data_IF_128555663180
#
_entry.id   IF_128555663180
#
_cell.length_a   1.000
_cell.length_b   1.000
_cell.length_c   1.000
_cell.angle_alpha   90.00
_cell.angle_beta   90.00
_cell.angle_gamma   90.00
#
_symmetry.space_group_name_H-M   'P 1'
#
loop_
_entity.id
_entity.type
_entity.pdbx_description
1 polymer ?
#
# COMPACT_ATOMS: atom_id res chain seq x y z
N UNK A 1 26.43 1.73 8.31
CA UNK A 1 25.68 2.59 6.78
C UNK A 1 24.77 3.82 7.71
N UNK A 2 24.59 5.09 7.77
CA UNK A 2 23.51 5.68 7.97
C UNK A 2 22.64 5.85 6.54
N UNK A 3 21.57 5.58 7.25
CA UNK A 3 20.08 6.17 5.85
C UNK A 3 19.20 6.77 6.67
N UNK A 4 18.78 7.82 5.91
CA UNK A 4 17.95 8.48 5.60
C UNK A 4 16.83 8.22 5.01
N UNK A 5 15.29 7.98 5.34
CA UNK A 5 14.03 7.20 5.07
C UNK A 5 13.60 8.45 4.76
N UNK A 6 13.07 9.41 3.53
CA UNK A 6 12.38 10.49 2.77
C UNK A 6 10.63 9.79 3.01
N UNK A 7 9.87 10.81 3.56
CA UNK A 7 8.73 10.34 3.48
C UNK A 7 7.60 11.11 3.38
N UNK A 8 6.19 11.22 2.51
CA UNK A 8 5.52 12.15 2.68
C UNK A 8 4.98 12.44 4.21
N UNK A 9 4.47 10.85 4.90
CA UNK A 9 3.69 11.24 6.39
C UNK A 9 4.20 10.11 6.90
N UNK A 10 4.63 10.31 8.24
CA UNK A 10 5.18 9.22 9.21
C UNK A 10 4.50 9.13 10.46
N UNK A 11 4.01 7.86 11.34
CA UNK A 11 3.24 8.43 12.28
C UNK A 11 3.62 9.20 13.77
N UNK A 12 2.62 9.68 14.18
CA UNK A 12 2.84 10.78 15.43
C UNK A 12 3.42 10.44 16.37
N UNK A 13 2.40 8.70 16.88
CA UNK A 13 2.42 8.42 17.66
C UNK A 13 2.38 7.01 17.65
N UNK A 14 2.35 5.87 18.02
CA UNK A 14 2.23 4.83 17.86
C UNK A 14 0.82 3.73 17.60
N UNK A 15 -0.14 5.26 17.97
CA UNK A 15 -1.68 4.99 17.70
C UNK A 15 -1.93 5.28 16.15
N UNK A 16 -1.02 6.25 15.76
CA UNK A 16 -1.09 6.40 14.48
C UNK A 16 -1.35 5.49 13.43
N UNK A 17 -2.41 5.27 12.65
CA UNK A 17 -2.34 4.41 11.35
C UNK A 17 -1.51 4.56 10.03
N UNK A 18 -1.61 5.75 10.31
CA UNK A 18 -0.20 6.49 9.00
C UNK A 18 0.82 5.68 8.55
N UNK A 19 0.76 4.83 7.33
CA UNK A 19 2.38 4.07 6.94
C UNK A 19 2.66 3.24 7.75
N UNK A 20 2.27 2.64 8.87
CA UNK A 20 2.52 1.79 10.03
C UNK A 20 3.42 0.81 9.49
N UNK A 21 2.82 0.33 8.53
CA UNK A 21 4.03 -0.79 7.44
C UNK A 21 5.85 -0.45 7.38
N UNK A 22 5.39 1.02 7.22
CA UNK A 22 6.81 1.65 6.50
C UNK A 22 7.68 1.49 7.97
N UNK A 23 6.98 2.18 9.28
CA UNK A 23 7.49 2.08 10.50
C UNK A 23 7.84 1.17 10.67
N UNK A 24 6.97 -0.02 10.27
CA UNK A 24 7.15 -1.58 11.02
C UNK A 24 8.89 -2.19 10.26
N UNK A 25 8.52 -1.78 8.85
CA UNK A 25 9.65 -1.74 8.30
C UNK A 25 11.09 -1.57 9.00
N UNK A 26 11.09 -0.08 9.18
CA UNK A 26 12.30 0.43 9.55
C UNK A 26 12.56 0.04 10.96
N UNK A 27 11.72 -0.53 11.83
CA UNK A 27 11.84 -1.19 12.93
C UNK A 27 12.87 -2.61 12.66
N UNK A 28 12.31 -2.85 11.83
CA UNK A 28 13.10 -4.63 11.80
C UNK A 28 14.52 -4.36 10.90
N UNK A 29 14.55 -3.41 10.34
CA UNK A 29 15.54 -3.27 9.76
C UNK A 29 16.77 -2.73 10.62
N UNK A 30 16.53 -1.68 11.47
CA UNK A 30 16.88 -1.16 12.69
C UNK A 30 17.72 -2.82 13.63
N UNK A 31 16.99 -3.32 14.05
CA UNK A 31 17.21 -4.62 14.54
C UNK A 31 17.64 -5.91 13.83
N UNK A 32 18.28 -5.48 12.70
CA UNK A 32 19.41 -5.76 12.13
C UNK A 32 20.58 -4.96 11.83
N UNK A 33 20.43 -4.14 12.74
CA UNK A 33 22.02 -3.13 12.53
C UNK A 33 22.01 -1.80 11.87
N UNK A 34 20.83 -1.30 10.97
CA UNK A 34 21.11 -0.47 10.45
C UNK A 34 20.67 0.39 10.96
N UNK A 35 21.34 1.86 10.88
CA UNK A 35 21.20 2.84 11.30
C UNK A 35 20.39 4.06 10.62
N UNK A 36 19.04 3.92 10.76
CA UNK A 36 17.58 4.59 9.95
C UNK A 36 17.20 5.43 10.67
N UNK A 37 17.09 6.85 9.79
CA UNK A 37 16.25 7.68 10.53
C UNK A 37 15.50 8.20 9.76
N UNK A 38 14.05 8.99 10.10
CA UNK A 38 13.33 9.24 9.14
C UNK A 38 13.40 11.05 8.99
N UNK A 39 13.35 11.44 7.95
CA UNK A 39 13.18 12.98 7.18
C UNK A 39 11.05 13.14 6.72
N UNK A 40 10.43 13.94 7.40
CA UNK A 40 8.96 14.03 7.21
C UNK A 40 8.73 15.46 7.66
N UNK A 41 7.36 15.95 6.56
CA UNK A 41 7.21 16.94 7.42
C UNK A 41 6.36 17.35 8.74
N UNK A 42 6.44 18.26 9.23
CA UNK A 42 5.90 18.46 10.32
C UNK A 42 4.35 18.75 10.01
N UNK A 43 3.66 18.28 11.00
CA UNK A 43 1.85 18.44 11.13
C UNK A 43 1.40 19.34 12.17
N UNK A 44 0.85 20.25 11.70
CA UNK A 44 0.25 21.54 13.05
C UNK A 44 1.04 21.68 13.85
N UNK A 45 2.18 21.92 13.31
CA UNK A 45 3.42 22.60 14.38
C UNK A 45 4.43 21.36 15.36
N UNK A 46 4.39 20.26 14.91
CA UNK A 46 4.47 18.82 15.65
C UNK A 46 6.57 19.19 15.06
N UNK A 47 7.16 18.87 16.02
CA UNK A 47 8.97 19.05 15.93
C UNK A 47 9.44 17.97 15.75
N UNK A 48 10.80 17.37 15.88
CA UNK A 48 11.96 16.03 15.58
C UNK A 48 11.05 14.99 17.42
N UNK A 49 11.04 14.03 16.92
CA UNK A 49 10.19 13.26 17.58
C UNK A 49 11.71 11.94 17.93
N UNK A 50 10.93 10.82 18.53
CA UNK A 50 11.23 9.73 18.55
C UNK A 50 10.75 9.24 18.70
N UNK A 51 10.06 8.14 18.04
CA UNK A 51 9.12 6.65 18.05
C UNK A 51 9.84 5.39 17.37
N UNK A 52 9.25 4.37 19.10
CA UNK A 52 9.93 3.23 18.97
C UNK A 52 11.59 3.01 18.51
N UNK A 53 12.29 4.37 19.38
CA UNK A 53 13.87 4.41 19.04
C UNK A 53 14.55 4.85 17.42
N UNK A 54 13.04 5.17 16.88
CA UNK A 54 13.43 5.77 15.65
C UNK A 54 13.30 6.94 15.79
N UNK A 55 14.69 7.64 15.36
CA UNK A 55 14.70 9.48 14.95
C UNK A 55 13.95 9.91 13.72
N UNK A 56 13.54 11.27 13.91
CA UNK A 56 12.10 11.46 13.29
C UNK A 56 12.61 13.27 13.06
N UNK A 57 12.98 13.35 12.02
CA UNK A 57 13.22 15.02 11.08
C UNK A 57 11.73 15.75 10.76
N UNK A 58 11.41 15.91 11.80
CA UNK A 58 10.40 17.24 11.20
C UNK A 58 10.22 18.28 10.80
N UNK A 59 10.36 18.94 9.36
CA UNK A 59 10.37 20.13 8.87
C UNK A 59 9.31 20.87 8.88
N UNK A 60 9.48 22.06 8.94
CA UNK A 60 8.28 22.96 9.24
C UNK A 60 8.76 23.67 7.97
N UNK A 61 7.46 23.89 7.16
CA UNK A 61 6.90 24.70 6.15
C UNK A 61 6.33 25.72 6.15
N UNK A 62 5.34 25.92 6.81
CA UNK A 62 4.58 26.94 7.31
C UNK A 62 4.04 27.42 8.74
N UNK A 63 3.10 27.92 8.77
CA UNK A 63 2.79 28.47 9.93
C UNK A 63 2.28 27.09 10.62
N UNK A 64 1.73 27.26 12.09
CA UNK A 64 1.26 26.10 12.39
C UNK A 64 0.05 25.51 12.23
N UNK A 65 -0.54 26.21 11.93
CA UNK A 65 -2.46 26.00 11.30
C UNK A 65 -2.20 25.39 9.96
N UNK A 66 -0.89 25.47 9.20
CA UNK A 66 -1.47 25.36 7.88
C UNK A 66 -0.25 24.06 7.54
N UNK A 67 0.22 23.64 8.53
CA UNK A 67 1.19 22.29 8.55
C UNK A 67 0.12 21.27 8.13
N UNK A 68 -0.16 20.83 7.51
CA UNK A 68 -1.79 19.74 6.96
C UNK A 68 -1.42 19.23 5.71
N UNK A 69 -0.86 19.57 4.81
CA UNK A 69 -1.03 19.52 3.56
C UNK A 69 -1.17 17.55 2.95
N UNK A 70 -0.30 17.25 4.19
CA UNK A 70 -0.02 15.45 3.76
C UNK A 70 -0.66 14.79 4.49
N UNK A 71 -0.98 14.64 5.59
CA UNK A 71 -1.48 14.01 6.36
C UNK A 71 -2.51 13.52 6.76
N UNK A 72 -3.94 14.23 6.72
CA UNK A 72 -5.37 13.64 6.56
C UNK A 72 -6.05 13.51 5.66
N UNK A 73 -5.35 14.17 4.30
CA UNK A 73 -6.12 13.75 2.75
C UNK A 73 -4.67 14.21 1.83
N UNK A 74 -4.69 13.57 0.44
CA UNK A 74 -3.91 13.49 -0.25
C UNK A 74 -3.52 15.22 -0.52
N UNK A 75 -2.56 15.82 -0.56
CA UNK A 75 -2.09 16.71 -0.79
C UNK A 75 -3.17 17.11 -2.63
N UNK A 76 -3.32 16.81 -2.94
CA UNK A 76 -4.09 16.62 -4.46
C UNK A 76 -5.15 17.02 -4.15
N UNK A 77 -5.91 16.26 -3.40
CA UNK A 77 -7.57 16.57 -3.16
C UNK A 77 -7.83 17.98 -1.75
N UNK A 78 -7.05 18.27 -1.36
CA UNK A 78 -6.86 20.01 -0.71
C UNK A 78 -6.50 20.59 -1.86
N UNK A 79 -5.64 21.07 -2.87
CA UNK A 79 -5.11 21.74 -3.65
C UNK A 79 -6.74 22.25 -4.27
N UNK A 80 -7.45 21.02 -4.83
CA UNK A 80 -8.38 21.26 -5.48
C UNK A 80 -10.09 21.63 -4.85
N UNK A 81 -9.63 21.92 -3.54
CA UNK A 81 -11.15 22.26 -2.32
C UNK A 81 -10.49 24.44 -2.25
N UNK A 82 -9.08 24.55 -2.66
CA UNK A 82 -8.39 26.20 -1.96
C UNK A 82 -7.37 26.01 -2.75
N UNK A 83 -7.49 27.42 -3.78
CA UNK A 83 -6.39 27.76 -3.86
C UNK A 83 -5.13 28.56 -3.18
N UNK A 84 -5.39 28.79 -1.57
CA UNK A 84 -4.19 28.76 -0.78
C UNK A 84 -3.42 27.27 -1.12
N UNK A 85 -4.09 26.12 -1.09
CA UNK A 85 -3.58 24.78 -0.88
C UNK A 85 -2.17 24.86 -2.44
N UNK A 86 -2.61 25.43 -3.34
CA UNK A 86 -2.04 25.20 -4.26
C UNK A 86 -0.58 25.99 -4.15
N UNK A 87 -0.45 27.25 -3.02
CA UNK A 87 0.64 27.93 -2.70
C UNK A 87 1.65 27.31 -1.96
N UNK A 88 0.91 26.15 -0.93
CA UNK A 88 1.74 25.55 -0.04
C UNK A 88 2.83 24.37 -0.34
N UNK A 89 2.74 23.58 -1.61
CA UNK A 89 3.60 22.44 -2.04
C UNK A 89 5.03 23.81 -2.42
N UNK A 90 4.90 24.88 -2.84
CA UNK A 90 6.38 25.63 -3.27
C UNK A 90 7.24 25.76 -2.06
N UNK A 91 6.41 25.73 -0.64
CA UNK A 91 6.77 26.20 0.38
C UNK A 91 7.37 24.86 1.24
N UNK A 92 7.06 24.00 1.04
CA UNK A 92 7.14 22.61 1.54
C UNK A 92 8.37 21.82 0.80
N UNK A 93 9.02 22.30 -0.24
CA UNK A 93 9.98 21.87 -1.65
C UNK A 93 10.90 22.86 -0.92
N UNK A 94 10.90 24.07 -0.87
CA UNK A 94 11.71 25.11 -0.52
C UNK A 94 12.01 24.96 1.24
N UNK A 95 11.54 24.50 2.32
CA UNK A 95 11.62 24.68 3.68
C UNK A 95 12.46 23.15 3.43
N UNK A 96 11.83 22.39 2.77
CA UNK A 96 12.07 20.87 3.42
C UNK A 96 13.42 20.40 2.53
N UNK A 97 14.10 21.33 1.16
CA UNK A 97 15.18 21.46 0.79
C UNK A 97 16.14 22.13 1.25
N UNK A 98 16.13 23.30 2.19
CA UNK A 98 16.87 23.63 3.17
C UNK A 98 17.00 22.73 4.63
N UNK A 99 15.80 22.35 4.98
CA UNK A 99 16.16 21.57 6.00
C UNK A 99 16.87 20.40 6.36
N UNK A 100 17.06 19.27 4.49
CA UNK A 100 17.53 18.37 4.32
C UNK A 100 19.30 18.88 3.79
N UNK A 101 19.38 19.67 3.24
CA UNK A 101 20.69 20.51 3.15
C UNK A 101 21.53 20.25 4.60
N UNK A 102 20.55 20.65 5.28
CA UNK A 102 21.64 21.12 6.52
C UNK A 102 21.28 19.88 7.40
N UNK A 103 20.60 18.86 7.14
CA UNK A 103 20.23 18.23 7.96
C UNK A 103 21.42 17.15 7.72
N UNK A 104 21.77 16.66 6.12
CA UNK A 104 22.29 15.79 5.32
C UNK A 104 23.99 16.33 5.92
N UNK A 105 24.46 18.06 5.61
CA UNK A 105 25.23 18.30 6.17
C UNK A 105 25.89 17.99 7.29
N UNK A 106 25.08 17.75 8.57
CA UNK A 106 25.18 17.52 9.80
C UNK A 106 25.50 16.38 10.41
N UNK A 107 24.26 15.12 9.28
CA UNK A 107 24.23 13.91 10.09
C UNK A 107 25.18 13.14 8.86
N UNK A 108 25.11 13.29 7.99
CA UNK A 108 26.55 12.67 6.88
C UNK A 108 25.64 11.31 6.34
N UNK A 109 24.33 11.21 6.25
CA UNK A 109 23.94 9.80 5.67
C UNK A 109 24.58 9.57 4.20
N UNK A 110 24.75 8.36 4.59
CA UNK A 110 25.45 7.36 3.20
C UNK A 110 24.06 7.37 2.36
N UNK A 111 22.82 6.59 2.61
CA UNK A 111 21.94 6.02 1.13
C UNK A 111 20.60 7.44 2.18
N UNK A 112 20.20 8.34 1.11
CA UNK A 112 18.74 8.43 0.72
C UNK A 112 17.97 7.72 0.24
N UNK A 113 16.53 7.01 0.90
CA UNK A 113 15.85 6.35 0.31
C UNK A 113 14.52 6.87 0.06
N UNK A 114 14.03 7.47 -0.96
CA UNK A 114 13.08 8.16 -1.10
C UNK A 114 11.49 7.53 -1.58
N UNK A 115 10.70 7.49 -0.69
CA UNK A 115 9.86 6.83 -0.93
C UNK A 115 8.65 8.17 -1.79
N UNK A 116 7.25 7.49 -2.72
CA UNK A 116 6.81 8.22 -3.13
C UNK A 116 7.51 9.65 -3.81
N UNK A 117 8.68 9.47 -4.85
CA UNK A 117 9.73 10.27 -5.44
C UNK A 117 8.96 11.50 -6.10
N UNK A 118 7.29 11.78 -6.27
CA UNK A 118 6.93 12.70 -6.43
C UNK A 118 6.04 13.62 -5.52
N UNK A 119 6.72 14.82 -4.87
CA UNK A 119 7.68 15.49 -5.47
C UNK A 119 8.96 15.42 -4.83
N UNK A 120 9.50 14.29 -4.10
CA UNK A 120 10.42 14.03 -3.06
C UNK A 120 11.30 13.92 -3.55
N UNK A 121 11.76 13.10 -4.67
CA UNK A 121 12.76 13.12 -5.47
C UNK A 121 13.57 14.42 -5.57
N UNK A 122 13.09 16.17 -5.59
CA UNK A 122 13.77 16.81 -4.80
C UNK A 122 15.13 16.99 -3.68
N UNK A 123 14.66 16.18 -2.69
CA UNK A 123 15.16 15.79 -1.42
C UNK A 123 16.37 15.28 -1.33
N UNK A 124 16.03 14.12 -2.32
CA UNK A 124 17.06 13.24 -2.74
C UNK A 124 18.51 13.75 -3.56
N UNK A 125 17.76 15.02 -4.17
CA UNK A 125 18.63 15.74 -4.88
C UNK A 125 19.74 16.59 -4.22
N UNK A 126 19.15 17.11 -3.73
CA UNK A 126 19.34 18.27 -2.40
C UNK A 126 20.15 17.70 -1.69
N UNK A 127 20.13 16.14 -1.23
CA UNK A 127 21.00 15.32 0.11
C UNK A 127 22.53 14.87 -1.01
N UNK A 128 22.38 14.82 -2.31
CA UNK A 128 23.64 14.61 -2.75
C UNK A 128 24.24 15.64 -3.36
N UNK A 129 23.70 16.97 -3.68
CA UNK A 129 24.51 18.06 -4.08
C UNK A 129 25.22 18.12 -2.67
N UNK A 130 24.91 18.33 -1.21
CA UNK A 130 25.26 18.47 0.15
C UNK A 130 26.41 17.67 0.12
N UNK A 131 26.23 16.52 0.20
CA UNK A 131 27.40 15.58 0.27
C UNK A 131 27.32 14.38 -1.23
N UNK A 132 28.45 14.70 -1.94
CA UNK A 132 28.44 13.96 -3.21
C UNK A 132 28.35 12.35 -3.38
N UNK A 133 28.84 11.70 -2.15
CA UNK A 133 28.99 10.37 -1.97
C UNK A 133 27.79 9.77 -1.83
N UNK A 134 26.24 10.42 -1.33
CA UNK A 134 25.28 10.12 -1.30
C UNK A 134 24.38 9.19 -2.27
N UNK A 135 24.14 8.12 -1.77
CA UNK A 135 23.08 7.35 -2.51
C UNK A 135 22.18 7.35 -2.14
N UNK A 136 21.01 7.51 -3.38
CA UNK A 136 19.78 7.56 -3.56
C UNK A 136 18.64 6.17 -4.03
N UNK A 137 18.27 5.84 -3.54
CA UNK A 137 17.04 4.51 -3.89
C UNK A 137 15.55 5.67 -3.90
N UNK A 138 14.84 5.39 -4.96
CA UNK A 138 13.71 5.74 -5.29
C UNK A 138 12.54 4.85 -5.56
N UNK A 139 11.70 5.02 -4.36
CA UNK A 139 10.60 3.90 -4.16
C UNK A 139 9.18 4.33 -4.76
N UNK A 140 8.56 3.52 -5.74
CA UNK A 140 7.24 3.68 -6.05
C UNK A 140 6.21 2.53 -5.67
N UNK A 141 5.27 3.51 -5.80
CA UNK A 141 4.04 3.19 -5.55
C UNK A 141 2.51 2.87 -6.17
N UNK A 142 2.98 3.46 -7.27
CA UNK A 142 2.19 3.56 -8.57
C UNK A 142 1.13 4.75 -8.42
N UNK A 143 0.49 5.28 -7.39
CA UNK A 143 -0.02 6.22 -7.47
C UNK A 143 0.28 7.83 -8.19
N UNK A 144 1.90 7.89 -7.91
CA UNK A 144 2.25 8.60 -8.48
C UNK A 144 2.50 8.56 -9.88
N UNK A 145 2.66 7.49 -10.41
CA UNK A 145 2.71 7.36 -11.55
C UNK A 145 1.38 7.65 -12.38
N UNK A 146 0.41 7.12 -12.15
CA UNK A 146 -0.55 7.52 -12.13
C UNK A 146 -1.35 8.94 -12.43
N UNK A 147 -0.71 9.53 -11.19
CA UNK A 147 -1.07 11.34 -11.73
C UNK A 147 -0.49 12.25 -12.52
N UNK A 148 1.05 11.49 -12.86
CA UNK A 148 1.92 12.09 -13.92
C UNK A 148 1.18 11.83 -15.30
N UNK A 149 0.73 10.47 -15.44
CA UNK A 149 0.26 10.00 -16.72
C UNK A 149 -1.14 10.99 -17.05
N UNK A 150 -1.91 11.01 -15.71
CA UNK A 150 -3.27 11.55 -16.61
C UNK A 150 -3.42 13.06 -15.76
N UNK A 151 -2.85 13.54 -15.20
CA UNK A 151 -3.24 15.13 -14.90
C UNK A 151 -2.03 16.03 -14.60
N UNK A 152 -0.88 15.79 -14.74
CA UNK A 152 0.44 16.53 -14.66
C UNK A 152 1.46 16.05 -15.16
N UNK A 153 1.25 15.88 -16.80
CA UNK A 153 2.18 15.80 -18.12
C UNK A 153 3.58 16.99 -17.98
N UNK A 154 3.49 17.48 -17.29
CA UNK A 154 4.77 18.74 -16.94
C UNK A 154 5.65 17.92 -15.90
N UNK A 155 5.21 17.29 -14.93
CA UNK A 155 6.08 16.37 -13.94
C UNK A 155 6.73 15.06 -14.62
N UNK A 156 6.35 14.69 -15.49
CA UNK A 156 6.89 13.53 -16.13
C UNK A 156 8.25 13.65 -16.91
N UNK A 157 8.75 14.28 -17.39
CA UNK A 157 10.01 15.31 -17.06
C UNK A 157 11.17 14.63 -15.72
N UNK A 158 10.44 15.29 -14.98
CA UNK A 158 11.29 15.39 -13.24
C UNK A 158 10.72 13.75 -12.66
N UNK A 159 9.86 12.99 -12.77
CA UNK A 159 9.80 11.54 -12.58
C UNK A 159 10.76 10.62 -13.43
N UNK A 160 10.88 11.19 -14.74
CA UNK A 160 11.97 10.69 -15.74
C UNK A 160 13.27 10.93 -15.09
N UNK A 161 14.11 11.85 -14.98
CA UNK A 161 14.35 12.71 -14.43
C UNK A 161 15.08 11.83 -13.01
N UNK A 162 14.04 11.75 -12.47
CA UNK A 162 14.62 10.99 -10.64
C UNK A 162 14.93 9.54 -10.72
N UNK A 163 14.20 8.71 -11.72
CA UNK A 163 14.27 7.57 -11.99
C UNK A 163 16.31 7.39 -12.79
N UNK A 164 16.31 8.41 -13.57
CA UNK A 164 17.49 7.90 -14.26
C UNK A 164 18.72 8.22 -13.38
N UNK A 165 17.98 9.21 -12.42
CA UNK A 165 19.45 9.65 -11.36
C UNK A 165 19.57 9.01 -10.02
N UNK A 166 18.56 8.13 -9.86
CA UNK A 166 18.53 7.09 -8.77
C UNK A 166 19.92 6.07 -8.80
N UNK A 167 20.38 5.64 -7.85
CA UNK A 167 21.37 4.68 -7.56
C UNK A 167 20.70 3.09 -7.84
N UNK A 168 19.16 3.20 -7.15
CA UNK A 168 18.65 1.74 -7.26
C UNK A 168 16.77 2.30 -7.35
N UNK A 169 16.25 1.29 -7.90
CA UNK A 169 14.95 1.33 -7.68
C UNK A 169 13.98 0.56 -7.57
N UNK A 170 13.14 1.12 -6.96
CA UNK A 170 12.50 -0.14 -6.26
C UNK A 170 10.72 -0.03 -6.30
N UNK A 171 9.75 -0.84 -6.96
CA UNK A 171 8.65 -0.80 -7.25
C UNK A 171 8.06 -1.93 -5.96
N UNK A 172 6.03 -1.62 -5.39
CA UNK A 172 5.72 -2.24 -4.55
C UNK A 172 5.06 -3.99 -5.56
N UNK A 173 5.54 -3.46 -6.95
CA UNK A 173 4.69 -4.69 -7.47
C UNK A 173 5.37 -4.60 -9.09
N UNK A 174 5.29 -5.99 -10.07
CA UNK A 174 5.92 -5.81 -11.44
C UNK A 174 4.91 -5.16 -12.03
N UNK A 175 3.60 -4.69 -11.93
CA UNK A 175 3.10 -3.81 -12.63
C UNK A 175 3.34 -2.50 -12.22
N UNK A 176 3.76 -2.28 -11.26
CA UNK A 176 4.46 -0.68 -10.92
C UNK A 176 5.87 -0.51 -11.60
N UNK A 177 6.47 -1.84 -11.46
CA UNK A 177 8.36 -1.55 -11.94
C UNK A 177 7.63 -1.49 -13.67
N UNK A 178 6.58 -2.12 -14.61
CA UNK A 178 6.46 -1.77 -16.09
C UNK A 178 6.07 -0.01 -16.43
N UNK A 179 5.35 0.29 -15.12
CA UNK A 179 5.01 1.69 -15.50
C UNK A 179 6.40 2.29 -15.55
N UNK A 180 7.31 2.32 -14.07
CA UNK A 180 8.32 2.48 -14.44
C UNK A 180 9.03 3.41 -15.14
N UNK A 181 9.66 1.71 -15.71
CA UNK A 181 10.31 1.52 -17.19
C UNK A 181 9.69 2.37 -18.44
N UNK A 182 8.03 1.87 -18.44
CA UNK A 182 7.79 2.44 -19.50
C UNK A 182 8.06 4.41 -19.00
N UNK A 183 8.03 5.02 -18.18
CA UNK A 183 8.35 6.29 -17.92
C UNK A 183 9.70 6.79 -18.20
N UNK A 184 10.51 5.76 -17.50
CA UNK A 184 12.36 6.11 -17.76
C UNK A 184 12.13 6.43 -19.63
N UNK A 185 11.61 5.33 -20.13
CA UNK A 185 11.95 5.50 -21.85
C UNK A 185 13.58 5.08 -21.95
N UNK A 186 13.83 4.14 -21.16
CA UNK A 186 15.15 3.62 -21.10
C UNK A 186 15.10 2.03 -20.12
N UNK A 187 15.60 1.07 -20.27
CA UNK A 187 15.71 -0.03 -19.82
C UNK A 187 16.67 -0.17 -18.84
N UNK A 188 16.07 0.14 -17.89
CA UNK A 188 16.80 0.26 -16.09
C UNK A 188 16.16 -0.74 -15.16
N UNK A 189 17.02 -1.62 -14.48
CA UNK A 189 17.17 -2.12 -13.32
C UNK A 189 15.90 -2.00 -12.53
N UNK A 190 14.50 -2.29 -12.09
CA UNK A 190 13.47 -1.87 -11.16
C UNK A 190 13.64 -3.24 -10.36
N UNK A 191 13.71 -3.26 -8.92
CA UNK A 191 13.45 -4.43 -8.09
C UNK A 191 12.47 -4.12 -7.33
N UNK A 192 11.60 -5.43 -7.45
CA UNK A 192 10.19 -5.48 -6.81
C UNK A 192 10.53 -6.04 -5.71
N UNK A 193 9.94 -5.41 -4.58
CA UNK A 193 10.27 -5.23 -3.38
C UNK A 193 8.62 -5.02 -2.73
N UNK A 194 7.66 -5.82 -2.58
CA UNK A 194 6.16 -5.33 -2.15
C UNK A 194 6.31 -5.16 -0.35
N UNK A 195 4.90 -4.85 -0.04
CA UNK A 195 4.70 -4.79 1.30
C UNK A 195 5.07 -6.35 1.77
N UNK A 196 5.38 -6.35 2.84
CA UNK A 196 5.36 -7.48 4.15
C UNK A 196 4.07 -7.45 4.60
N UNK A 197 3.81 -9.22 5.02
CA UNK A 197 2.29 -9.53 6.38
C UNK A 197 3.12 -9.96 6.84
N UNK A 198 2.20 -9.91 8.50
CA UNK A 198 2.51 -10.76 9.39
C UNK A 198 1.64 -12.20 9.34
N UNK A 199 2.56 -13.23 9.58
CA UNK A 199 1.87 -14.53 9.61
C UNK A 199 0.81 -14.66 10.85
N UNK A 200 -0.08 -15.11 11.33
CA UNK A 200 -1.04 -15.28 12.13
C UNK A 200 -0.63 -16.63 13.20
N UNK A 201 -0.80 -16.51 14.31
CA UNK A 201 -0.59 -17.33 15.05
C UNK A 201 -1.79 -18.37 14.87
N UNK A 202 -2.80 -17.90 14.68
CA UNK A 202 -4.28 -18.67 14.41
C UNK A 202 -4.20 -18.69 13.28
N UNK A 203 -4.65 -19.69 12.14
CA UNK A 203 -5.21 -20.46 10.95
C UNK A 203 -6.57 -20.32 11.14
N UNK A 204 -7.42 -20.16 9.65
CA UNK A 204 -8.66 -20.16 9.66
C UNK A 204 -9.19 -21.67 9.79
N UNK A 205 -10.21 -21.71 10.79
CA UNK A 205 -10.92 -23.20 11.10
C UNK A 205 -12.41 -22.77 10.22
N UNK A 206 -12.81 -23.67 9.69
CA UNK A 206 -13.87 -24.19 8.69
C UNK A 206 -14.57 -24.22 10.02
N UNK A 207 -15.37 -22.92 10.17
CA UNK A 207 -16.62 -23.27 11.16
C UNK A 207 -17.78 -24.12 11.00
N UNK A 208 -18.22 -24.36 9.36
CA UNK A 208 -19.54 -24.65 8.71
C UNK A 208 -20.15 -23.61 8.27
N UNK A 209 -20.33 -22.62 8.65
CA UNK A 209 -21.47 -21.79 7.93
C UNK A 209 -20.24 -21.31 6.78
N UNK A 210 -21.19 -21.09 5.64
CA UNK A 210 -19.86 -20.10 4.38
C UNK A 210 -19.77 -18.55 4.50
N UNK A 211 -18.45 -18.21 5.40
CA UNK A 211 -18.71 -16.90 5.38
C UNK A 211 -17.66 -16.60 4.32
N UNK A 212 -18.28 -15.14 3.83
CA UNK A 212 -17.48 -14.87 2.73
C UNK A 212 -17.03 -13.26 3.27
N UNK A 213 -15.50 -13.13 2.64
CA UNK A 213 -15.17 -11.79 3.79
C UNK A 213 -14.49 -10.99 2.91
N UNK A 214 -15.10 -9.65 2.89
CA UNK A 214 -14.31 -8.23 2.42
C UNK A 214 -13.66 -7.07 3.55
N UNK A 215 -12.52 -7.18 3.32
CA UNK A 215 -11.77 -5.99 4.46
C UNK A 215 -11.33 -4.88 3.33
N UNK A 216 -11.73 -3.55 3.71
CA UNK A 216 -11.02 -2.51 3.14
C UNK A 216 -11.89 -0.97 2.90
N UNK A 217 -11.70 -0.43 2.14
CA UNK A 217 -11.92 1.05 2.25
C UNK A 217 -13.23 0.89 0.84
N UNK A 218 -14.40 1.30 1.25
CA UNK A 218 -15.39 0.96 -0.01
C UNK A 218 -15.65 2.57 -0.38
N UNK A 219 -14.40 2.24 -1.76
CA UNK A 219 -14.50 2.85 -3.08
C UNK A 219 -14.98 1.79 -4.28
N UNK A 220 -15.18 2.81 -5.59
CA UNK A 220 -15.58 2.12 -6.36
C UNK A 220 -14.38 0.93 -6.94
N UNK A 221 -13.27 1.82 -7.06
CA UNK A 221 -11.98 0.82 -7.69
C UNK A 221 -12.07 -0.78 -6.75
N UNK A 222 -12.62 -0.84 -5.27
CA UNK A 222 -12.65 -2.36 -4.71
C UNK A 222 -13.87 -3.11 -4.96
N UNK A 223 -14.94 -3.03 -5.82
CA UNK A 223 -15.80 -3.42 -6.77
C UNK A 223 -16.92 -3.94 -5.51
N UNK A 224 -17.23 -3.60 -4.65
CA UNK A 224 -17.97 -4.80 -3.70
C UNK A 224 -19.54 -4.31 -4.26
N UNK A 225 -19.52 -3.25 -4.97
CA UNK A 225 -20.82 -3.83 -6.08
C UNK A 225 -21.65 -5.12 -6.37
N UNK A 226 -20.35 -5.27 -7.05
CA UNK A 226 -20.02 -6.93 -7.50
C UNK A 226 -20.38 -8.36 -6.81
N UNK A 227 -19.83 -8.35 -5.57
CA UNK A 227 -19.79 -8.80 -4.36
C UNK A 227 -21.39 -8.54 -3.90
N UNK A 228 -22.05 -7.56 -3.60
CA UNK A 228 -23.09 -7.88 -3.17
C UNK A 228 -23.95 -8.65 -4.35
N UNK A 229 -23.70 -8.36 -5.51
CA UNK A 229 -24.49 -8.43 -6.53
C UNK A 229 -24.35 -10.56 -6.57
N UNK A 230 -23.69 -10.55 -6.57
CA UNK A 230 -23.07 -12.01 -6.70
C UNK A 230 -23.46 -12.89 -4.93
N UNK A 231 -23.91 -12.21 -4.09
CA UNK A 231 -24.64 -12.97 -2.49
C UNK A 231 -25.99 -12.91 -3.02
N UNK A 232 -26.66 -12.40 -4.19
CA UNK A 232 -27.77 -13.11 -4.67
C UNK A 232 -27.69 -14.16 -5.17
N UNK A 233 -27.01 -14.53 -5.84
CA UNK A 233 -26.59 -16.36 -6.30
C UNK A 233 -26.23 -17.34 -5.71
N UNK A 234 -25.70 -16.34 -4.31
CA UNK A 234 -24.93 -17.81 -3.47
C UNK A 234 -25.87 -17.96 -2.29
N UNK A 235 -26.87 -18.22 -2.21
CA UNK A 235 -28.20 -18.07 -0.79
C UNK A 235 -27.27 -18.68 0.48
N UNK A 236 -26.32 -19.84 0.41
CA UNK A 236 -26.01 -20.55 1.25
C UNK A 236 -24.57 -19.56 1.92
N UNK A 237 -24.80 -18.35 1.55
CA UNK A 237 -23.41 -18.11 1.93
C UNK A 237 -23.77 -16.78 2.57
N UNK A 238 -23.15 -16.25 4.16
CA UNK A 238 -23.28 -14.94 4.51
C UNK A 238 -21.94 -13.74 4.31
N UNK A 239 -22.23 -12.52 3.56
CA UNK A 239 -20.95 -11.75 3.34
C UNK A 239 -21.04 -10.74 3.96
N UNK A 240 -19.37 -10.46 4.72
CA UNK A 240 -19.39 -9.61 5.81
C UNK A 240 -18.32 -8.72 5.54
N UNK A 241 -18.97 -7.80 5.43
CA UNK A 241 -17.94 -6.35 5.07
C UNK A 241 -17.68 -5.58 6.07
N UNK A 242 -15.96 -5.32 5.87
CA UNK A 242 -15.22 -4.53 6.73
C UNK A 242 -14.66 -3.28 6.28
N UNK A 243 -14.97 -2.09 7.00
CA UNK A 243 -14.36 -0.99 6.21
C UNK A 243 -15.09 0.09 6.01
N UNK A 244 -14.83 1.00 5.84
CA UNK A 244 -15.69 2.37 5.35
C UNK A 244 -15.29 3.08 4.14
N UNK A 245 -16.25 3.90 3.80
CA UNK A 245 -15.69 5.17 2.50
C UNK A 245 -16.97 5.36 1.91
N UNK A 246 -16.97 6.55 0.85
CA UNK A 246 -17.90 6.96 -0.02
C UNK A 246 -18.99 6.30 -0.38
N UNK A 247 -18.71 5.41 -1.01
CA UNK A 247 -19.83 4.31 -1.29
C UNK A 247 -20.79 3.64 -0.46
N UNK A 248 -20.70 3.40 1.02
CA UNK A 248 -21.30 3.18 2.06
C UNK A 248 -22.49 2.80 1.56
N UNK A 249 -23.14 3.77 1.81
CA UNK A 249 -24.85 4.29 1.46
C UNK A 249 -25.06 3.66 0.08
N UNK A 250 -24.37 3.97 -0.84
CA UNK A 250 -24.92 3.51 -1.94
C UNK A 250 -24.72 1.63 -2.45
N UNK A 251 -23.56 1.20 -1.65
CA UNK A 251 -23.82 -0.45 -0.90
C UNK A 251 -24.91 -0.75 -0.36
N UNK A 252 -25.52 -0.08 1.03
CA UNK A 252 -26.49 -0.53 1.57
C UNK A 252 -27.41 -0.88 0.65
N UNK A 253 -28.01 0.46 -0.03
CA UNK A 253 -28.90 0.60 -0.74
C UNK A 253 -28.67 -0.32 -1.84
N UNK A 254 -27.55 -0.48 -2.43
CA UNK A 254 -27.83 -1.74 -3.47
C UNK A 254 -28.10 -3.15 -2.56
N UNK A 255 -27.63 -3.50 -1.65
CA UNK A 255 -28.00 -4.72 -0.79
C UNK A 255 -29.78 -5.54 -0.53
N UNK A 256 -30.54 -3.68 -0.52
CA UNK A 256 -32.05 -4.11 -0.11
C UNK A 256 -32.08 -4.02 -1.32
N UNK A 257 -31.78 -3.06 -2.85
CA UNK A 257 -32.33 -3.60 -4.04
C UNK A 257 -32.15 -5.53 -4.59
N UNK A 258 -31.12 -5.60 -3.71
CA UNK A 258 -30.91 -7.70 -4.17
C UNK A 258 -31.60 -8.36 -3.47
N UNK A 259 -31.82 -8.14 -2.06
CA UNK A 259 -33.00 -8.35 -1.47
C UNK A 259 -31.74 -9.83 -0.59
N UNK A 260 -30.90 -9.10 -0.10
CA UNK A 260 -29.65 -9.59 0.36
C UNK A 260 -29.23 -9.00 1.91
N UNK A 261 -30.18 -8.19 2.43
CA UNK A 261 -29.86 -7.41 3.93
C UNK A 261 -29.81 -8.55 4.69
N UNK A 262 -30.25 -10.22 4.82
CA UNK A 262 -30.49 -11.25 5.76
C UNK A 262 -28.94 -11.26 5.96
N UNK A 263 -27.96 -11.53 4.99
CA UNK A 263 -27.24 -12.51 5.14
C UNK A 263 -25.40 -11.57 4.16
N UNK A 264 -25.59 -9.62 4.22
CA UNK A 264 -24.70 -9.12 3.62
C UNK A 264 -24.92 -8.15 5.04
N UNK A 265 -23.50 -7.93 5.61
CA UNK A 265 -23.48 -7.37 6.76
C UNK A 265 -22.33 -6.22 6.80
N UNK A 266 -22.52 -4.75 7.27
CA UNK A 266 -21.85 -3.94 7.18
C UNK A 266 -21.09 -3.66 8.44
N UNK A 267 -19.74 -4.06 8.98
CA UNK A 267 -19.27 -4.20 9.95
C UNK A 267 -18.87 -2.31 10.71
N UNK A 268 -18.02 -1.82 9.27
CA UNK A 268 -17.52 -0.33 9.19
C UNK A 268 -15.98 -0.82 10.08
N UNK A 269 -15.32 -0.12 11.08
CA UNK A 269 -14.23 -0.09 11.64
C UNK A 269 -14.56 -1.34 12.50
N UNK A 270 -13.49 -1.87 12.58
CA UNK A 270 -13.47 -3.08 13.65
C UNK A 270 -12.13 -2.99 14.61
N UNK A 271 -11.89 -3.54 15.26
CA UNK A 271 -10.86 -3.79 16.48
C UNK A 271 -9.73 -4.61 15.73
N UNK A 272 -8.59 -4.52 15.94
CA UNK A 272 -7.18 -5.73 15.25
C UNK A 272 -7.98 -7.30 15.58
N UNK A 273 -8.69 -7.25 17.37
CA UNK A 273 -8.95 -8.43 17.41
C UNK A 273 -10.44 -9.33 16.91
N UNK A 274 -10.66 -8.00 16.54
CA UNK A 274 -12.62 -8.69 15.51
C UNK A 274 -11.97 -8.55 13.67
N UNK A 275 -10.92 -7.91 13.60
CA UNK A 275 -10.40 -8.29 12.11
C UNK A 275 -9.79 -9.85 12.56
N UNK A 276 -8.95 -10.16 12.84
CA UNK A 276 -7.98 -11.59 13.21
C UNK A 276 -8.98 -12.68 13.38
N UNK A 277 -9.79 -12.37 13.83
CA UNK A 277 -11.75 -13.46 14.27
C UNK A 277 -12.18 -12.94 12.72
N UNK A 278 -12.34 -12.22 12.05
CA UNK A 278 -13.05 -12.38 10.94
C UNK A 278 -12.31 -13.19 9.78
N UNK A 279 -10.76 -12.87 9.67
CA UNK A 279 -10.43 -13.47 8.68
C UNK A 279 -10.24 -14.67 9.09
N UNK A 280 -9.93 -15.55 10.62
CA UNK A 280 -9.77 -16.73 10.85
C UNK A 280 -11.08 -17.99 10.58
N UNK A 281 -12.01 -16.56 10.68
CA UNK A 281 -13.64 -17.12 10.58
C UNK A 281 -14.24 -17.22 9.16
N UNK A 282 -13.61 -16.63 7.95
CA UNK A 282 -13.96 -16.74 6.73
C UNK A 282 -13.39 -18.09 5.89
N UNK A 283 -14.45 -18.61 4.77
CA UNK A 283 -14.65 -19.63 4.45
C UNK A 283 -13.87 -19.22 2.63
N UNK A 284 -13.75 -17.97 2.80
CA UNK A 284 -13.32 -17.45 1.71
C UNK A 284 -13.33 -15.92 1.54
N UNK A 285 -12.17 -15.13 1.21
CA UNK A 285 -11.87 -14.16 0.90
C UNK A 285 -12.15 -13.22 -0.81
N UNK A 286 -13.24 -12.35 -0.49
CA UNK A 286 -13.27 -11.77 -2.12
C UNK A 286 -12.71 -10.00 -2.10
N UNK A 287 -11.85 -10.14 -3.52
CA UNK A 287 -11.68 -8.55 -3.50
C UNK A 287 -12.04 -8.51 -5.17
N UNK A 288 -12.97 -8.16 -5.53
CA UNK A 288 -13.30 -8.47 -6.86
C UNK A 288 -13.29 -6.69 -7.61
N UNK A 289 -11.65 -6.37 -7.59
CA UNK A 289 -11.58 -5.10 -7.37
C UNK A 289 -11.75 -4.62 -9.25
N UNK A 290 -12.13 -3.19 -9.85
CA UNK A 290 -12.38 -3.08 -10.37
C UNK A 290 -11.70 -2.01 -11.61
N UNK A 291 -11.62 -1.48 -12.31
CA UNK A 291 -10.78 -0.26 -12.81
C UNK A 291 -12.28 0.96 -12.63
N UNK A 292 -11.83 1.78 -11.86
CA UNK A 292 -12.78 2.82 -11.52
C UNK A 292 -13.25 3.55 -12.93
N UNK A 293 -14.22 4.89 -12.80
CA UNK A 293 -14.02 6.01 -13.58
C UNK A 293 -13.15 7.07 -13.55
N UNK A 294 -12.32 7.17 -12.76
CA UNK A 294 -11.31 7.39 -12.99
C UNK A 294 -9.96 6.85 -13.75
N UNK A 295 -9.97 5.50 -13.90
CA UNK A 295 -8.95 4.60 -14.00
C UNK A 295 -8.00 4.02 -13.36
N UNK A 296 -8.52 4.09 -11.95
CA UNK A 296 -7.55 3.77 -10.49
C UNK A 296 -8.15 2.33 -10.85
N UNK A 297 -7.00 1.31 -9.74
CA UNK A 297 -7.01 0.56 -9.67
C UNK A 297 -6.46 0.03 -8.32
N UNK A 298 -6.48 -1.72 -7.97
CA UNK A 298 -5.67 -1.97 -7.19
C UNK A 298 -4.12 -1.59 -7.72
N UNK A 299 -3.71 -1.64 -6.52
CA UNK A 299 -1.64 -1.37 -6.58
C UNK A 299 -1.40 -2.71 -6.12
N UNK A 300 -1.86 -3.31 -5.30
CA UNK A 300 -0.80 -4.54 -4.65
C UNK A 300 -2.09 -4.70 -4.54
N UNK A 301 -2.28 -5.09 -3.46
CA UNK A 301 -4.16 -5.70 -2.50
C UNK A 301 -3.62 -6.54 -1.36
N UNK A 302 -2.94 -5.38 -0.26
CA UNK A 302 -2.94 -5.87 0.92
C UNK A 302 -3.66 -6.89 1.18
N UNK A 303 -5.04 -7.02 1.20
CA UNK A 303 -5.85 -7.66 1.98
C UNK A 303 -6.12 -9.02 1.42
N UNK A 304 -5.77 -8.87 -0.02
CA UNK A 304 -5.14 -10.83 0.00
C UNK A 304 -3.83 -11.07 0.45
N UNK A 305 -2.95 -10.13 0.15
CA UNK A 305 -2.18 -10.84 1.58
C UNK A 305 -2.94 -11.65 3.05
N UNK A 306 -3.20 -10.51 3.35
CA UNK A 306 -3.83 -10.97 4.60
C UNK A 306 -4.28 -11.94 4.66
N UNK A 307 -5.50 -11.98 3.89
CA UNK A 307 -6.52 -13.44 3.62
C UNK A 307 -5.82 -14.46 4.14
N UNK A 308 -4.74 -15.17 2.97
CA UNK A 308 -3.62 -15.81 2.10
C UNK A 308 -3.05 -16.01 3.57
N UNK A 309 -2.24 -15.00 4.41
CA UNK A 309 -1.60 -15.24 5.76
C UNK A 309 -2.46 -16.53 6.84
N UNK A 310 -3.61 -16.15 6.28
CA UNK A 310 -4.90 -16.94 7.32
C UNK A 310 -4.87 -18.15 6.65
N UNK A 311 -4.89 -18.95 5.53
CA UNK A 311 -5.25 -20.21 5.15
C UNK A 311 -6.37 -19.47 4.69
N UNK A 312 -6.93 -18.20 4.47
CA UNK A 312 -8.31 -18.13 3.32
C UNK A 312 -7.75 -17.92 1.87
N UNK A 313 -8.38 -18.72 1.21
CA UNK A 313 -8.74 -19.11 -0.23
C UNK A 313 -9.10 -17.88 -0.46
N UNK A 314 -8.75 -17.25 -2.02
CA UNK A 314 -9.35 -15.43 -2.41
C UNK A 314 -9.59 -15.80 -3.55
N UNK A 315 -10.45 -14.74 -3.98
CA UNK A 315 -11.18 -14.93 -5.13
C UNK A 315 -10.96 -13.17 -5.48
N UNK A 316 -10.55 -12.97 -6.56
CA UNK A 316 -9.71 -11.53 -7.59
C UNK A 316 -9.98 -11.84 -8.64
N UNK A 317 -10.03 -9.86 -9.38
CA UNK A 317 -9.29 -9.54 -10.74
C UNK A 317 -7.77 -9.92 -10.88
N UNK A 318 -7.87 -9.58 -12.02
CA UNK A 318 -6.09 -9.68 -12.52
C UNK A 318 -5.80 -8.27 -13.15
N UNK A 319 -6.17 -7.23 -12.23
CA UNK A 319 -5.72 -5.83 -12.28
C UNK A 319 -4.39 -5.09 -11.17
N UNK A 320 -3.70 -5.04 -11.95
CA UNK A 320 -2.70 -3.89 -10.99
C UNK A 320 -1.60 -4.77 -10.61
N UNK A 321 -1.14 -4.79 -8.95
CA UNK A 321 -0.30 -5.83 -8.66
C UNK A 321 -0.75 -7.07 -8.29
N UNK A 322 -1.97 -7.20 -8.63
CA UNK A 322 -2.86 -8.65 -7.86
C UNK A 322 -2.45 -9.62 -8.52
N UNK A 323 -1.82 -9.79 -9.61
CA UNK A 323 -1.17 -10.85 -10.54
C UNK A 323 0.08 -11.32 -10.01
N UNK A 324 0.65 -10.28 -9.11
CA UNK A 324 2.00 -10.59 -8.59
C UNK A 324 1.76 -11.48 -7.27
N UNK A 325 0.57 -11.54 -6.96
CA UNK A 325 -0.19 -12.29 -5.34
C UNK A 325 -0.84 -13.32 -5.77
N UNK A 326 -1.84 -13.55 -6.79
CA UNK A 326 -2.86 -14.57 -7.37
C UNK A 326 -2.33 -14.86 -8.22
N UNK A 327 -2.14 -16.03 -8.43
CA UNK A 327 -2.09 -17.33 -9.75
C UNK A 327 -3.26 -18.02 -9.58
N UNK A 328 -4.42 -18.26 -10.79
CA UNK A 328 -5.15 -18.39 -11.16
C UNK A 328 -5.83 -20.18 -10.82
N UNK A 329 -6.40 -20.78 -10.00
CA UNK A 329 -6.27 -22.43 -9.45
C UNK A 329 -4.88 -22.65 -8.86
N UNK A 330 -4.31 -22.21 -8.66
CA UNK A 330 -2.92 -22.23 -7.46
C UNK A 330 -2.91 -21.98 -6.63
N UNK A 331 -3.33 -20.72 -6.30
CA UNK A 331 -3.12 -19.50 -5.00
C UNK A 331 -4.43 -18.68 -4.91
N UNK A 332 -5.56 -18.84 -5.91
CA UNK A 332 -6.72 -18.41 -5.24
C UNK A 332 -7.26 -18.12 -6.91
N UNK A 333 -8.53 -17.78 -6.82
CA UNK A 333 -9.46 -17.65 -7.77
C UNK A 333 -9.82 -16.16 -8.83
N UNK A 334 -9.36 -16.04 -10.07
CA UNK A 334 -9.13 -14.92 -10.51
C UNK A 334 -10.41 -14.93 -11.67
N UNK A 335 -11.29 -14.20 -11.77
CA UNK A 335 -12.34 -13.79 -12.51
C UNK A 335 -12.63 -12.51 -13.03
N UNK A 336 -12.62 -12.45 -14.20
CA UNK A 336 -13.65 -11.16 -14.87
C UNK A 336 -13.79 -9.87 -14.45
N UNK A 337 -12.79 -8.82 -14.41
CA UNK A 337 -13.58 -7.65 -13.60
C UNK A 337 -15.03 -7.01 -13.76
N UNK A 338 -16.11 -6.64 -13.20
CA UNK A 338 -17.19 -6.42 -14.03
C UNK A 338 -18.09 -7.38 -13.73
N UNK A 339 -17.83 -8.44 -13.66
CA UNK A 339 -18.35 -9.72 -13.90
C UNK A 339 -19.08 -10.63 -12.41
N UNK A 340 -20.60 -9.89 -11.91
CA UNK A 340 -20.60 -10.72 -10.63
C UNK A 340 -21.24 -12.36 -10.77
N UNK A 341 -21.38 -12.79 -12.01
CA UNK A 341 -22.04 -14.23 -12.00
C UNK A 341 -20.86 -15.28 -12.58
N UNK A 342 -19.62 -14.65 -12.79
CA UNK A 342 -18.07 -15.25 -12.48
C UNK A 342 -17.71 -15.43 -10.92
N UNK A 343 -18.10 -14.27 -10.52
CA UNK A 343 -17.62 -14.28 -9.06
C UNK A 343 -18.73 -15.52 -8.17
N UNK A 344 -19.86 -15.06 -8.59
CA UNK A 344 -20.72 -16.18 -7.61
C UNK A 344 -20.33 -17.77 -8.17
N UNK A 345 -20.01 -17.77 -9.20
CA UNK A 345 -19.38 -19.31 -9.62
C UNK A 345 -17.96 -19.62 -8.81
N UNK A 346 -17.27 -18.87 -8.82
CA UNK A 346 -16.28 -19.17 -7.92
C UNK A 346 -16.16 -19.05 -6.50
N UNK A 347 -17.07 -18.45 -6.21
CA UNK A 347 -17.47 -18.23 -4.23
C UNK A 347 -18.38 -19.56 -4.63
N UNK A 348 -19.16 -19.87 -5.06
CA UNK A 348 -20.00 -21.29 -5.25
C UNK A 348 -18.97 -22.70 -5.10
N UNK A 349 -18.21 -22.56 -6.07
CA UNK A 349 -17.03 -23.75 -6.19
C UNK A 349 -16.20 -23.97 -4.86
N UNK A 350 -15.62 -22.39 -4.36
CA UNK A 350 -14.88 -22.53 -2.74
C UNK A 350 -15.68 -23.26 -1.80
N UNK A 351 -17.06 -22.35 -1.60
CA UNK A 351 -18.04 -22.95 -0.64
C UNK A 351 -18.24 -24.83 -0.91
N UNK A 352 -18.50 -25.37 -1.77
CA UNK A 352 -19.02 -26.51 -2.50
C UNK A 352 -17.54 -27.62 -2.76
N UNK A 353 -16.78 -27.05 -2.85
CA UNK A 353 -15.65 -28.24 -3.28
C UNK A 353 -14.36 -27.82 -1.99
N UNK A 354 -14.45 -28.43 -0.96
CA UNK A 354 -14.08 -28.04 0.69
C UNK A 354 -12.21 -28.59 -0.13
N UNK A 355 -12.24 -30.13 -0.83
CA UNK A 355 -10.91 -30.30 -0.89
C UNK A 355 -10.08 -29.32 -1.97
N UNK A 356 -10.75 -28.71 -2.47
CA UNK A 356 -10.47 -27.84 -3.68
C UNK A 356 -9.83 -26.49 -2.76
N UNK A 357 -10.98 -25.96 -1.64
CA UNK A 357 -10.26 -24.46 -1.14
C UNK A 357 -9.48 -24.58 -0.36
N UNK A 358 -9.04 -25.85 0.70
CA UNK A 358 -8.23 -26.29 1.25
C UNK A 358 -6.87 -26.04 0.77
N UNK A 359 -6.77 -26.52 -0.39
CA UNK A 359 -5.39 -26.89 -1.48
C UNK A 359 -4.60 -25.61 -1.79
N UNK A 360 -5.88 -24.78 -1.79
CA UNK A 360 -5.78 -23.15 -2.91
C UNK A 360 -5.31 -22.27 -1.02
N UNK A 361 -5.67 -22.56 -0.15
CA UNK A 361 -5.28 -22.02 0.99
C UNK A 361 -4.10 -22.06 1.56
N UNK A 362 -3.64 -23.37 1.63
CA UNK A 362 -2.61 -23.82 1.87
C UNK A 362 -1.37 -23.34 1.07
N UNK A 363 -1.57 -23.58 -0.36
CA UNK A 363 -0.96 -22.85 -1.54
C UNK A 363 -0.36 -21.63 -1.76
N UNK A 364 -1.45 -20.63 -1.01
CA UNK A 364 -1.68 -19.06 -0.90
C UNK A 364 -0.97 -18.75 0.48
N UNK A 365 -0.81 -19.39 1.67
CA UNK A 365 -0.25 -19.58 2.96
C UNK A 365 1.54 -19.49 2.74
N UNK A 366 1.33 -21.03 1.75
CA UNK A 366 3.09 -20.83 1.32
C UNK A 366 3.44 -20.06 0.28
N UNK A 367 3.31 -19.14 -0.26
CA UNK A 367 2.90 -18.21 -1.48
C UNK A 367 3.84 -16.58 -0.27
N UNK A 368 2.51 -16.54 0.42
CA UNK A 368 2.92 -15.70 1.72
C UNK A 368 4.65 -15.79 1.99
N UNK A 369 4.82 -16.84 2.94
CA UNK A 369 5.71 -17.62 3.66
C UNK A 369 6.77 -17.31 3.01
N UNK A 370 6.98 -17.66 1.58
CA UNK A 370 8.14 -18.05 0.80
C UNK A 370 8.59 -16.11 0.63
N UNK A 371 7.46 -15.10 0.03
CA UNK A 371 7.32 -14.30 -0.78
C UNK A 371 7.23 -12.81 -0.23
N UNK A 372 6.45 -12.92 0.55
CA UNK A 372 5.82 -11.54 1.24
C UNK A 372 5.82 -11.45 3.04
N UNK A 373 6.32 -12.24 3.40
CA UNK A 373 6.44 -12.47 4.68
C UNK A 373 8.04 -11.66 5.30
N UNK A 374 7.61 -11.15 6.70
CA UNK A 374 8.66 -9.95 6.65
C UNK A 374 10.04 -10.45 6.86
N UNK A 375 11.03 -11.83 7.04
CA UNK A 375 11.86 -12.23 7.12
C UNK A 375 12.45 -11.85 5.82
N UNK A 376 11.72 -12.27 4.18
CA UNK A 376 12.02 -12.30 3.04
C UNK A 376 12.20 -10.76 2.59
N UNK A 377 10.97 -9.84 3.09
CA UNK A 377 11.16 -8.67 2.81
C UNK A 377 12.03 -8.01 2.79
N UNK A 378 12.90 -7.92 4.24
CA UNK A 378 13.83 -7.90 5.15
C UNK A 378 14.68 -7.55 4.72
N UNK A 379 15.23 -8.54 4.36
CA UNK A 379 16.13 -9.60 3.13
C UNK A 379 16.54 -8.83 2.36
N UNK A 380 15.54 -8.61 1.14
CA UNK A 380 15.52 -8.32 0.13
C UNK A 380 15.70 -6.30 0.16
N UNK A 381 15.89 -5.69 1.49
CA UNK A 381 15.71 -4.37 1.80
C UNK A 381 17.23 -4.47 2.15
N UNK A 382 18.01 -5.09 2.94
CA UNK A 382 19.19 -5.31 3.55
C UNK A 382 20.16 -5.59 2.26
N UNK A 383 19.75 -6.34 1.38
CA UNK A 383 20.94 -6.75 0.09
C UNK A 383 20.95 -5.42 -0.89
N UNK A 384 19.57 -4.73 -1.03
CA UNK A 384 20.12 -3.31 -1.43
C UNK A 384 20.97 -2.27 -0.89
N UNK A 385 20.81 -2.34 0.24
CA UNK A 385 21.59 -1.18 1.44
C UNK A 385 22.66 -1.79 1.27
N UNK A 386 23.31 -3.32 1.36
CA UNK A 386 24.37 -3.42 1.47
C UNK A 386 25.38 -3.72 0.14
N UNK A 387 24.58 -3.76 -1.07
CA UNK A 387 25.03 -3.24 -2.44
C UNK A 387 25.14 -1.90 -2.69
N UNK A 388 24.92 -0.88 -2.18
CA UNK A 388 24.97 0.60 -1.88
C UNK A 388 26.20 1.04 -0.63
N UNK A 389 26.56 -0.06 -0.01
CA UNK A 389 27.84 0.23 0.78
C UNK A 389 29.04 0.87 0.04
N UNK A 390 29.97 1.94 0.62
CA UNK A 390 30.74 3.06 -0.05
C UNK A 390 31.86 2.46 0.52
N UNK A 391 32.73 1.78 0.57
CA UNK A 391 34.25 1.32 1.16
C UNK A 391 34.62 3.01 1.53
#
# INVERSE_FOLDING_TARGET
>A
VRILVVSTAFPRDADDPTVKWLAETIRRLRARGYEIEVFTSAYKGGGNTTLDGIPIHRFRYFFRRWENLTHEESAPDRMRRSLFYTILPAFYLLFGSIAMWRLQRRERYDIVHVHWPLPHALFGWVARAARRRTRIIMQFYSIELRWVNRRIAVLRGFLRRAIRKADRVVAISTSTAREVTALAGTDIPVEVIPYAVEMPEHKATNSGDATILYVGRLVERKGVAYLIDAAASVPRAKVVIIGDGPERDALEARAKERDVTDRVSFRGWVTPEELDRAYSGATAFALPAVVDKRGDTEGLGMVLLEAMSYHVPVVTTALGGITDIVENEKTGLIVPPNDAEALAAALRRLIDDRAFTARLGEAGEQLIADRFSWPHIIDQFAAIYDGLRVD
#
